data_IF_069304577039
#
_entry.id   IF_069304577039
#
_cell.length_a   1.000
_cell.length_b   1.000
_cell.length_c   1.000
_cell.angle_alpha   90.00
_cell.angle_beta   90.00
_cell.angle_gamma   90.00
#
_symmetry.space_group_name_H-M   'P 1'
#
loop_
_entity.id
_entity.type
_entity.pdbx_description
1 polymer ?
#
# COMPACT_ATOMS: atom_id res chain seq x y z
N UNK A 1 -13.33 66.12 -18.51
CA UNK A 1 -13.97 64.55 -18.22
C UNK A 1 -12.48 63.84 -18.96
N UNK A 2 -12.29 63.50 -17.32
CA UNK A 2 -10.80 63.04 -16.89
C UNK A 2 -10.48 61.48 -17.14
N UNK A 3 -10.28 61.11 -18.18
CA UNK A 3 -10.13 60.04 -18.89
C UNK A 3 -8.36 59.49 -18.05
N UNK A 4 -8.83 58.71 -17.06
CA UNK A 4 -8.06 58.16 -16.26
C UNK A 4 -6.80 56.96 -17.19
N UNK A 5 -6.21 57.43 -18.11
CA UNK A 5 -5.42 56.70 -18.29
C UNK A 5 -4.78 55.49 -17.88
N UNK A 6 -4.95 53.95 -17.90
CA UNK A 6 -4.17 52.66 -17.18
C UNK A 6 -2.88 53.11 -17.37
N UNK A 7 -1.89 53.27 -16.32
CA UNK A 7 -0.89 53.25 -16.27
C UNK A 7 0.00 52.04 -16.68
N UNK A 8 1.13 51.71 -17.69
CA UNK A 8 2.23 50.63 -17.82
C UNK A 8 2.54 50.42 -17.03
N UNK A 9 2.82 50.68 -15.79
CA UNK A 9 2.96 49.93 -14.68
C UNK A 9 2.17 49.30 -13.74
N UNK A 10 0.75 49.78 -13.83
CA UNK A 10 -0.47 49.01 -13.22
C UNK A 10 -0.61 47.93 -13.82
N UNK A 11 -0.27 47.51 -15.50
CA UNK A 11 -0.52 46.57 -16.21
C UNK A 11 0.81 45.65 -15.86
N UNK A 12 2.37 46.13 -15.79
CA UNK A 12 2.92 45.37 -15.39
C UNK A 12 2.91 44.18 -14.11
N UNK A 13 2.79 45.62 -12.72
CA UNK A 13 1.55 44.63 -12.07
C UNK A 13 1.20 43.88 -11.90
N UNK A 14 0.36 44.37 -12.69
CA UNK A 14 -1.59 42.81 -13.17
C UNK A 14 -0.60 41.55 -13.44
N UNK A 15 0.15 41.84 -14.57
CA UNK A 15 1.12 40.52 -15.40
C UNK A 15 1.98 39.84 -14.01
N UNK A 16 2.69 40.66 -13.18
CA UNK A 16 3.39 39.87 -11.82
C UNK A 16 2.49 39.22 -11.16
N UNK A 17 1.39 40.10 -10.71
CA UNK A 17 0.35 39.30 -10.22
C UNK A 17 -0.28 37.95 -10.08
N UNK A 18 -0.71 37.93 -11.47
CA UNK A 18 -0.96 36.72 -11.80
C UNK A 18 -0.12 35.74 -12.22
N UNK A 19 0.95 36.10 -12.70
CA UNK A 19 2.38 35.45 -12.68
C UNK A 19 2.71 34.62 -11.23
N UNK A 20 2.71 35.51 -10.24
CA UNK A 20 3.44 34.78 -9.22
C UNK A 20 2.32 33.75 -8.30
N UNK A 21 0.91 34.45 -8.60
CA UNK A 21 -0.30 33.64 -8.42
C UNK A 21 -0.54 32.51 -9.38
N UNK A 22 -0.48 32.19 -10.26
CA UNK A 22 -0.30 30.67 -11.06
C UNK A 22 0.48 29.68 -10.96
N UNK A 23 1.84 30.42 -10.98
CA UNK A 23 3.11 29.93 -9.60
C UNK A 23 2.89 28.85 -8.74
N UNK A 24 2.26 29.32 -7.73
CA UNK A 24 1.59 29.13 -6.85
C UNK A 24 0.89 27.97 -6.73
N UNK A 25 -0.43 28.45 -7.34
CA UNK A 25 -0.96 27.48 -7.46
C UNK A 25 -0.54 26.15 -8.42
N UNK A 26 0.10 26.01 -9.30
CA UNK A 26 1.16 24.83 -9.48
C UNK A 26 1.97 23.86 -8.75
N UNK A 27 2.45 24.62 -7.72
CA UNK A 27 2.84 23.97 -6.50
C UNK A 27 2.37 22.79 -5.77
N UNK A 28 0.67 23.69 -5.67
CA UNK A 28 -0.62 22.90 -5.00
C UNK A 28 -0.98 21.64 -5.14
N UNK A 29 -0.50 21.05 -6.47
CA UNK A 29 -1.36 20.03 -7.25
C UNK A 29 -0.09 18.70 -6.98
N UNK A 30 -0.95 17.72 -6.18
CA UNK A 30 0.18 16.81 -5.93
C UNK A 30 0.65 16.03 -7.34
N UNK A 31 1.73 15.64 -7.35
CA UNK A 31 2.54 14.80 -8.40
C UNK A 31 1.55 13.93 -8.63
N UNK A 32 2.05 13.74 -10.36
CA UNK A 32 1.18 12.25 -10.46
C UNK A 32 1.45 11.12 -9.54
N UNK A 33 3.05 11.22 -9.65
CA UNK A 33 3.61 10.17 -8.93
C UNK A 33 2.78 9.78 -7.35
N UNK A 34 2.64 11.21 -6.70
CA UNK A 34 1.79 11.08 -5.24
C UNK A 34 0.53 10.44 -5.58
N UNK A 35 -0.02 10.75 -6.31
CA UNK A 35 -1.35 9.85 -6.68
C UNK A 35 -1.43 8.80 -6.93
N UNK A 36 -0.72 8.48 -7.89
CA UNK A 36 -0.48 6.85 -8.14
C UNK A 36 0.06 6.41 -6.66
N UNK A 37 0.63 6.72 -6.02
CA UNK A 37 1.48 5.92 -4.53
C UNK A 37 -0.49 6.02 -4.30
N UNK A 38 -1.02 6.87 -4.01
CA UNK A 38 -2.03 7.34 -2.83
C UNK A 38 -3.00 6.13 -3.44
N UNK A 39 -3.43 5.67 -4.88
CA UNK A 39 -3.92 4.87 -5.27
C UNK A 39 -3.83 3.28 -5.09
N UNK A 40 -2.54 3.06 -4.99
CA UNK A 40 -1.55 1.37 -5.04
C UNK A 40 -2.28 1.55 -3.20
N UNK A 41 -1.66 2.51 -2.87
CA UNK A 41 -2.15 2.50 -1.14
C UNK A 41 -3.77 1.79 -0.80
N UNK A 42 -4.11 2.58 -1.33
CA UNK A 42 -6.13 2.54 -1.53
C UNK A 42 -6.33 0.98 -1.95
N UNK A 43 -5.99 0.25 -2.96
CA UNK A 43 -6.13 -0.96 -3.37
C UNK A 43 -5.65 -1.69 -2.60
N UNK A 44 -4.31 -1.99 -2.45
CA UNK A 44 -3.19 -2.61 -0.63
C UNK A 44 -4.80 -2.95 0.01
N UNK A 45 -4.93 -1.67 0.85
CA UNK A 45 -5.88 -1.44 1.77
C UNK A 45 -7.29 -2.23 1.40
N UNK A 46 -7.80 -2.37 0.37
CA UNK A 46 -9.21 -2.51 0.22
C UNK A 46 -9.08 -4.47 -0.11
N UNK A 47 -7.80 -4.70 -0.36
CA UNK A 47 -7.86 -5.75 -0.67
C UNK A 47 -7.41 -6.61 0.28
N UNK A 48 -6.52 -5.80 1.76
CA UNK A 48 -6.27 -6.48 3.25
C UNK A 48 -7.71 -6.63 3.90
N UNK A 49 -8.56 -5.28 3.78
CA UNK A 49 -9.82 -5.44 4.53
C UNK A 49 -10.59 -6.53 3.51
N UNK A 50 -10.76 -7.03 2.62
CA UNK A 50 -11.39 -8.36 2.44
C UNK A 50 -10.81 -9.57 2.64
N UNK A 51 -9.73 -9.68 2.41
CA UNK A 51 -8.82 -11.11 2.96
C UNK A 51 -9.13 -10.74 4.46
N UNK A 52 -9.33 -9.97 5.49
CA UNK A 52 -9.27 -10.21 6.73
C UNK A 52 -10.84 -10.46 6.78
N UNK A 53 -11.72 -9.97 6.26
CA UNK A 53 -13.36 -9.92 6.18
C UNK A 53 -13.37 -12.01 6.16
N UNK A 54 -12.61 -12.14 4.99
CA UNK A 54 -12.79 -13.45 4.20
C UNK A 54 -12.75 -13.99 5.77
N UNK A 55 -11.00 -14.15 6.30
CA UNK A 55 -10.60 -15.18 6.93
C UNK A 55 -11.65 -15.28 8.62
N UNK A 56 -11.90 -14.05 8.63
CA UNK A 56 -13.31 -14.23 9.78
C UNK A 56 -14.16 -14.97 9.23
N UNK A 57 -14.79 -15.27 8.45
CA UNK A 57 -15.68 -16.36 7.53
C UNK A 57 -15.59 -17.40 7.37
N UNK A 58 -14.13 -18.08 6.85
CA UNK A 58 -13.71 -18.99 6.55
C UNK A 58 -13.15 -19.56 7.47
N UNK A 59 -12.88 -19.52 8.22
CA UNK A 59 -11.87 -19.72 9.67
C UNK A 59 -10.17 -19.95 8.98
N UNK A 60 -9.71 -19.52 7.70
CA UNK A 60 -8.82 -20.04 7.20
C UNK A 60 -7.60 -18.86 7.25
N UNK A 61 -6.40 -19.07 7.70
CA UNK A 61 -5.34 -18.33 7.74
C UNK A 61 -4.74 -18.04 6.42
N UNK A 62 -4.98 -16.70 6.09
CA UNK A 62 -3.85 -16.23 4.94
C UNK A 62 -2.52 -15.20 5.58
N UNK A 63 -2.14 -15.52 4.42
CA UNK A 63 -0.75 -14.64 4.27
C UNK A 63 -0.53 -13.94 3.52
N UNK A 64 0.71 -13.01 3.52
CA UNK A 64 0.95 -11.51 2.26
C UNK A 64 2.18 -12.18 1.87
N UNK A 65 2.69 -11.93 1.02
CA UNK A 65 3.91 -12.29 0.20
C UNK A 65 4.22 -10.35 -0.07
N UNK A 66 5.11 -9.99 0.27
CA UNK A 66 5.55 -8.18 -0.45
C UNK A 66 6.93 -8.44 -0.85
N UNK A 67 7.00 -7.85 -2.21
CA UNK A 67 8.14 -8.15 -2.77
C UNK A 67 8.39 -6.52 -3.43
N UNK A 68 9.33 -5.98 -3.19
CA UNK A 68 10.15 -5.07 -3.97
C UNK A 68 8.83 -4.34 -5.08
N UNK A 69 8.63 -5.19 -5.52
CA UNK A 69 7.39 -4.59 -6.83
C UNK A 69 6.25 -5.46 -7.24
N UNK A 70 5.98 -6.14 -5.98
CA UNK A 70 4.55 -6.53 -6.24
C UNK A 70 4.15 -6.83 -4.62
N UNK A 71 2.59 -7.54 -4.52
CA UNK A 71 2.31 -8.41 -3.71
C UNK A 71 1.79 -9.34 -3.68
N UNK A 72 1.16 -10.54 -2.79
CA UNK A 72 0.54 -11.61 -3.45
C UNK A 72 -0.09 -11.91 -1.81
N UNK A 73 -1.50 -11.89 -2.25
CA UNK A 73 -2.11 -12.88 -0.95
C UNK A 73 -1.81 -14.31 -0.89
N UNK A 74 -1.39 -14.92 -0.21
CA UNK A 74 -1.69 -16.34 -0.09
C UNK A 74 -2.97 -16.92 1.12
N UNK A 75 -3.31 -18.32 0.58
CA UNK A 75 -4.13 -18.72 1.92
C UNK A 75 -3.28 -20.33 2.15
N UNK A 76 -3.54 -20.19 3.75
CA UNK A 76 -2.54 -21.50 3.96
C UNK A 76 -3.66 -22.74 3.99
N UNK A 77 -2.95 -24.02 2.94
CA UNK A 77 -4.13 -25.45 2.68
C UNK A 77 -3.35 -26.30 3.61
N UNK A 78 -4.32 -27.15 4.54
CA UNK A 78 -3.76 -27.93 5.10
C UNK A 78 -3.18 -29.32 3.78
N UNK A 79 -2.29 -30.01 3.44
CA UNK A 79 -1.82 -30.82 2.58
C UNK A 79 -2.80 -32.03 3.03
N UNK A 80 -3.13 -32.46 1.50
CA UNK A 80 -3.71 -33.91 1.58
C UNK A 80 -2.42 -34.94 2.16
N UNK A 81 -3.02 -36.61 2.24
CA UNK A 81 -2.56 -37.48 2.92
C UNK A 81 -1.09 -37.58 1.76
N UNK A 82 -1.52 -36.81 0.32
CA UNK A 82 -0.67 -37.31 -1.02
C UNK A 82 0.03 -35.98 -1.29
N UNK A 83 0.10 -35.17 -0.54
CA UNK A 83 1.01 -34.00 -0.73
C UNK A 83 1.92 -34.38 -0.06
N UNK A 84 3.47 -33.84 -1.02
CA UNK A 84 5.15 -33.87 -0.54
C UNK A 84 5.01 -33.36 0.86
N UNK A 85 5.84 -33.83 1.64
CA UNK A 85 6.15 -33.24 3.10
C UNK A 85 6.87 -31.77 2.24
N UNK A 86 6.19 -30.57 2.97
CA UNK A 86 6.87 -29.11 2.80
C UNK A 86 7.77 -29.32 3.39
N UNK A 87 9.20 -28.56 2.23
CA UNK A 87 10.53 -28.08 2.80
C UNK A 87 10.74 -27.16 3.96
N UNK A 88 9.85 -26.65 4.48
CA UNK A 88 9.57 -25.93 6.03
C UNK A 88 8.62 -26.58 6.79
N UNK A 89 9.62 -26.79 7.86
CA UNK A 89 9.09 -27.17 8.90
C UNK A 89 7.96 -26.14 9.77
N UNK A 90 8.08 -25.41 9.31
CA UNK A 90 6.97 -24.38 10.14
C UNK A 90 5.57 -24.66 9.95
N UNK A 91 5.16 -25.03 9.01
CA UNK A 91 3.50 -25.23 9.24
C UNK A 91 3.50 -26.86 8.59
N UNK A 92 4.57 -27.47 9.10
CA UNK A 92 3.98 -28.79 8.77
C UNK A 92 3.83 -29.21 7.61
N UNK A 93 3.37 -30.11 6.94
CA UNK A 93 2.46 -30.74 5.83
C UNK A 93 1.92 -29.28 4.84
N UNK A 94 1.58 -28.55 5.51
CA UNK A 94 0.24 -27.38 5.29
C UNK A 94 1.30 -26.60 4.03
N UNK A 95 0.23 -26.35 2.86
CA UNK A 95 1.04 -25.29 2.05
C UNK A 95 0.51 -23.89 1.54
N UNK A 96 1.34 -22.99 1.42
CA UNK A 96 0.72 -21.74 0.99
C UNK A 96 0.45 -21.79 -0.62
N UNK A 97 -0.81 -21.44 -1.24
CA UNK A 97 -1.26 -21.55 -2.26
C UNK A 97 -1.82 -19.91 -2.85
N UNK A 98 -1.65 -19.51 -3.41
CA UNK A 98 -2.24 -18.25 -4.10
C UNK A 98 -3.60 -18.10 -4.13
N UNK A 99 -3.98 -16.89 -3.20
CA UNK A 99 -5.77 -16.67 -3.04
C UNK A 99 -6.59 -16.57 -4.23
N UNK A 100 -7.38 -17.24 -4.99
CA UNK A 100 -7.89 -16.82 -5.85
C UNK A 100 -9.56 -16.21 -5.39
N UNK A 101 -9.78 -14.91 -5.73
CA UNK A 101 -11.19 -14.42 -4.94
C UNK A 101 -12.06 -14.02 -6.34
N UNK A 102 -11.88 -14.95 -7.30
CA UNK A 102 -13.17 -14.32 -8.37
C UNK A 102 -12.67 -13.39 -8.98
N UNK A 103 -13.54 -11.66 -8.45
CA UNK A 103 -13.15 -10.70 -9.22
C UNK A 103 -12.51 -10.01 -8.58
N UNK A 104 -12.31 -10.47 -7.51
CA UNK A 104 -11.27 -9.61 -6.55
C UNK A 104 -9.95 -9.57 -6.33
N UNK A 105 -9.12 -9.22 -6.93
CA UNK A 105 -7.36 -8.86 -7.42
C UNK A 105 -6.64 -9.30 -5.67
N UNK A 106 -6.06 -10.51 -5.87
CA UNK A 106 -5.23 -10.55 -4.63
C UNK A 106 -3.85 -10.62 -4.90
N UNK A 107 -3.06 -10.33 -6.36
CA UNK A 107 -1.81 -10.08 -6.39
C UNK A 107 -1.83 -9.10 -7.73
N UNK A 108 -0.94 -8.49 -7.14
CA UNK A 108 -0.56 -7.30 -8.04
C UNK A 108 1.10 -6.69 -8.32
N UNK A 109 1.52 -6.14 -9.18
CA UNK A 109 2.74 -5.78 -9.97
C UNK A 109 2.70 -4.56 -10.02
N UNK A 110 3.95 -4.23 -9.44
CA UNK A 110 3.69 -2.47 -9.55
C UNK A 110 5.13 -1.99 -10.33
N UNK A 111 5.27 -1.80 -11.70
CA UNK A 111 6.11 -2.02 -12.66
C UNK A 111 6.47 -0.51 -12.47
N UNK A 112 6.33 0.93 -11.64
CA UNK A 112 6.98 1.99 -11.07
C UNK A 112 6.91 2.39 -9.54
N UNK A 113 6.54 1.70 -9.04
CA UNK A 113 6.91 2.17 -7.46
C UNK A 113 7.30 0.78 -6.65
N UNK A 114 8.01 1.25 -5.35
CA UNK A 114 8.56 0.30 -4.83
C UNK A 114 8.59 0.40 -3.69
N UNK A 115 7.90 -1.20 -2.94
CA UNK A 115 7.19 -0.74 -1.75
C UNK A 115 8.43 -1.26 -0.58
N UNK A 116 8.29 -1.24 0.52
CA UNK A 116 8.99 -1.06 1.55
C UNK A 116 8.19 -1.80 2.49
N UNK A 117 8.80 -2.57 3.26
CA UNK A 117 8.04 -2.91 4.47
C UNK A 117 9.19 -3.23 5.64
N UNK A 118 8.47 -2.81 6.82
CA UNK A 118 8.67 -2.91 8.36
C UNK A 118 7.88 -3.23 9.32
N UNK A 119 8.46 -3.58 10.30
CA UNK A 119 8.48 -4.52 11.55
C UNK A 119 8.36 -3.72 12.62
N UNK A 120 7.09 -3.64 13.43
CA UNK A 120 7.50 -3.02 15.00
C UNK A 120 9.19 -3.43 15.69
N UNK A 121 8.78 -4.58 15.65
CA UNK A 121 10.13 -5.78 16.21
C UNK A 121 11.25 -4.89 16.28
N UNK A 122 11.46 -4.11 14.49
CA UNK A 122 12.75 -4.17 14.32
C UNK A 122 13.46 -5.14 13.20
N UNK A 123 12.84 -6.41 13.24
CA UNK A 123 13.02 -7.40 12.17
C UNK A 123 13.43 -7.09 10.27
N UNK A 124 14.16 -7.00 9.86
CA UNK A 124 14.79 -7.09 8.96
C UNK A 124 13.83 -7.69 7.62
N UNK A 125 13.19 -6.59 6.62
CA UNK A 125 12.52 -7.11 5.57
C UNK A 125 13.45 -7.91 4.38
N UNK A 126 13.40 -9.22 4.60
CA UNK A 126 14.20 -9.60 3.20
C UNK A 126 13.09 -10.71 2.93
N UNK A 127 12.63 -9.82 1.48
CA UNK A 127 11.77 -10.27 0.80
C UNK A 127 11.98 -11.70 -0.03
N UNK A 128 11.02 -12.99 0.21
CA UNK A 128 11.31 -14.29 -0.10
C UNK A 128 9.74 -14.66 -0.56
N UNK A 129 9.57 -15.91 -0.73
CA UNK A 129 8.51 -16.43 -0.93
C UNK A 129 7.57 -16.99 0.00
N UNK A 130 7.82 -16.78 0.99
CA UNK A 130 7.05 -16.92 2.37
C UNK A 130 6.06 -16.17 2.66
N UNK A 131 5.12 -16.37 3.00
CA UNK A 131 4.71 -14.91 3.95
C UNK A 131 5.02 -13.73 4.82
N UNK A 132 5.42 -12.54 4.56
CA UNK A 132 5.73 -11.98 5.28
C UNK A 132 4.54 -11.23 6.43
N UNK A 133 3.68 -10.99 5.76
CA UNK A 133 2.47 -10.55 7.14
C UNK A 133 1.52 -12.22 7.01
N UNK A 134 1.07 -12.27 8.51
CA UNK A 134 0.10 -13.76 8.40
C UNK A 134 -1.40 -12.76 8.81
N UNK A 135 -2.45 -13.30 8.07
CA UNK A 135 -3.68 -12.62 8.81
C UNK A 135 -4.31 -13.67 9.19
N UNK A 136 -5.14 -13.61 10.56
CA UNK A 136 -5.38 -14.69 11.66
C UNK A 136 -6.90 -14.31 11.20
N UNK A 137 -7.86 -16.07 11.42
CA UNK A 137 -8.50 -15.79 11.26
C UNK A 137 -9.55 -15.39 12.57
N UNK A 138 -8.95 -15.00 14.13
CA UNK A 138 -9.63 -14.18 14.58
C UNK A 138 -10.03 -12.83 14.25
N UNK A 139 -9.32 -12.25 12.96
CA UNK A 139 -9.23 -10.65 12.48
C UNK A 139 -7.89 -10.48 12.92
N UNK A 140 -7.01 -10.60 13.59
CA UNK A 140 -5.91 -10.45 13.54
C UNK A 140 -4.72 -10.50 12.46
N UNK A 141 -3.82 -9.04 12.90
CA UNK A 141 -2.99 -9.38 11.39
C UNK A 141 -1.29 -9.14 11.75
N UNK A 142 -0.56 -9.61 11.37
CA UNK A 142 1.10 -9.39 11.89
C UNK A 142 1.03 -7.96 11.72
N UNK A 143 1.95 -6.75 12.79
CA UNK A 143 1.85 -5.93 12.89
C UNK A 143 2.56 -4.90 11.46
N UNK A 144 2.54 -4.22 10.59
CA UNK A 144 3.15 -3.44 9.52
C UNK A 144 3.53 -2.24 9.44
N UNK A 145 4.58 -2.20 8.52
CA UNK A 145 4.77 -0.59 8.27
C UNK A 145 4.83 -0.98 6.62
N UNK A 146 3.90 -0.69 5.57
CA UNK A 146 4.11 -0.33 4.47
C UNK A 146 4.18 0.94 3.83
N UNK A 147 5.29 1.26 3.07
CA UNK A 147 5.29 2.50 1.91
C UNK A 147 5.71 2.02 0.82
N UNK A 148 4.82 2.82 0.49
CA UNK A 148 5.31 2.78 -1.71
C UNK A 148 6.17 3.75 -1.88
N UNK A 149 6.13 4.89 -1.18
CA UNK A 149 7.69 6.39 -1.32
C UNK A 149 7.66 6.63 0.02
N UNK A 150 8.23 8.03 -0.13
CA UNK A 150 8.75 8.60 1.14
C UNK A 150 7.78 9.72 1.88
N UNK A 151 6.68 9.71 1.24
CA UNK A 151 5.50 10.16 1.53
C UNK A 151 4.26 9.79 1.99
N UNK A 152 4.04 8.42 1.23
CA UNK A 152 3.01 7.72 0.96
C UNK A 152 3.48 6.17 1.90
N UNK A 153 2.37 5.98 2.57
CA UNK A 153 2.48 4.45 3.42
C UNK A 153 1.45 4.25 4.69
N UNK A 154 1.44 2.89 4.99
CA UNK A 154 0.62 3.15 6.22
C UNK A 154 1.50 1.91 7.10
N UNK A 155 0.79 1.91 8.39
CA UNK A 155 0.96 1.30 9.87
C UNK A 155 -0.74 0.72 9.79
N UNK A 156 0.16 -0.39 10.15
CA UNK A 156 -1.24 -1.60 10.45
C UNK A 156 -1.20 -1.98 11.66
N UNK A 157 -1.97 -2.13 12.51
CA UNK A 157 -1.68 -2.82 14.00
C UNK A 157 -2.38 -4.17 13.91
N UNK A 158 -1.96 -4.58 15.30
CA UNK A 158 -1.85 -6.45 15.52
C UNK A 158 -3.75 -6.80 15.13
N UNK A 159 -4.91 -5.62 15.20
CA UNK A 159 -5.68 -5.49 15.09
C UNK A 159 -6.21 -4.98 14.02
N UNK A 160 -5.28 -5.23 12.76
CA UNK A 160 -4.97 -4.89 11.63
C UNK A 160 -6.18 -3.23 11.36
N UNK A 161 -6.30 -2.57 12.28
CA UNK A 161 -6.77 -1.24 12.10
C UNK A 161 -5.43 -0.07 11.58
N UNK A 162 -5.51 0.06 10.21
CA UNK A 162 -4.43 0.82 9.24
C UNK A 162 -4.65 2.34 9.57
N UNK A 163 -3.31 2.88 10.06
CA UNK A 163 -3.02 4.84 9.90
C UNK A 163 -1.95 5.00 9.12
N UNK A 164 -2.05 6.09 8.24
CA UNK A 164 -1.31 7.01 7.31
C UNK A 164 -0.06 7.19 7.86
N UNK A 165 0.72 6.64 7.53
CA UNK A 165 2.31 7.03 8.27
C UNK A 165 3.02 8.41 7.40
N UNK A 166 3.40 9.38 8.77
CA UNK A 166 3.81 10.47 8.60
C UNK A 166 4.77 10.24 7.19
N UNK A 167 5.37 11.18 6.74
CA UNK A 167 5.97 11.92 5.94
C UNK A 167 7.48 11.53 6.55
N UNK A 168 8.79 11.18 5.69
CA UNK A 168 10.36 10.69 5.81
C UNK A 168 10.64 12.43 5.45
N UNK A 169 10.85 12.59 6.98
CA UNK A 169 11.78 14.23 6.79
C UNK A 169 13.08 13.69 5.43
#
# INVERSE_FOLDING_TARGET
>A
MSQRGFTLLEMMLVLLLIGVSASMVLLAFPSARTQEATQILARFQAQLDFVRERGQQTGQLFGIIIHPERWQFMRLQPADDSAPAAADDRWGNAQWLPLQAGRVTTAETLPRARLTLRFPDGQAWTPDEQPDVLIFPGGEVTPFQLRIDAATGINVDAQGDSQPLAARE
#
